data_IF_570093458542
#
_entry.id   IF_570093458542
#
_cell.length_a   1.000
_cell.length_b   1.000
_cell.length_c   1.000
_cell.angle_alpha   90.00
_cell.angle_beta   90.00
_cell.angle_gamma   90.00
#
_symmetry.space_group_name_H-M   'P 1'
#
loop_
_entity.id
_entity.type
_entity.pdbx_description
1 polymer ?
#
# COMPACT_ATOMS: atom_id res chain seq x y z
N UNK A 1 3.20 25.97 7.44
CA UNK A 1 2.01 25.74 7.93
C UNK A 1 0.76 26.75 7.60
N UNK A 2 1.35 27.66 8.13
CA UNK A 2 0.13 28.90 8.31
C UNK A 2 -0.22 29.42 7.07
N UNK A 3 0.69 29.79 5.74
CA UNK A 3 -0.29 29.69 4.51
C UNK A 3 -0.46 28.57 3.95
N UNK A 4 -0.55 27.39 4.15
CA UNK A 4 -1.59 26.30 3.68
C UNK A 4 -3.02 26.45 4.46
N UNK A 5 -2.64 26.51 5.88
CA UNK A 5 -4.11 26.62 6.62
C UNK A 5 -4.56 27.60 5.97
N UNK A 6 -4.51 29.10 5.26
CA UNK A 6 -5.09 30.29 5.81
C UNK A 6 -5.51 29.83 3.74
N UNK A 7 -4.81 29.00 2.48
CA UNK A 7 -5.32 29.13 1.65
C UNK A 7 -6.72 28.00 2.01
N UNK A 8 -6.32 26.91 2.77
CA UNK A 8 -7.28 25.54 2.89
C UNK A 8 -9.08 26.63 3.34
N UNK A 9 -8.46 27.35 4.53
CA UNK A 9 -9.48 28.03 5.19
C UNK A 9 -10.03 29.04 4.01
N UNK A 10 -9.82 29.96 3.20
CA UNK A 10 -9.86 30.69 1.82
C UNK A 10 -10.73 30.14 1.06
N UNK A 11 -9.89 28.74 0.60
CA UNK A 11 -10.90 28.35 -0.82
C UNK A 11 -11.92 27.46 -0.11
N UNK A 12 -12.22 27.28 1.17
CA UNK A 12 -13.17 26.28 1.68
C UNK A 12 -14.77 27.62 1.58
N UNK A 13 -14.28 29.17 2.35
CA UNK A 13 -15.18 29.87 1.86
C UNK A 13 -15.48 30.17 0.50
N UNK A 14 -14.77 30.18 -0.33
CA UNK A 14 -14.96 31.01 -1.77
C UNK A 14 -15.24 29.82 -2.56
N UNK A 15 -15.41 27.81 -2.31
CA UNK A 15 -15.96 27.20 -2.65
C UNK A 15 -17.52 26.47 -2.37
N UNK A 16 -17.56 27.54 -0.68
CA UNK A 16 -18.77 26.99 -0.17
C UNK A 16 -18.45 25.75 0.30
N UNK A 17 -18.05 24.86 0.69
CA UNK A 17 -17.50 23.96 1.15
C UNK A 17 -18.02 23.81 2.49
N UNK A 18 -19.30 23.06 2.74
CA UNK A 18 -19.91 23.17 4.38
C UNK A 18 -19.01 21.83 5.33
N UNK A 19 -18.54 21.15 4.54
CA UNK A 19 -17.98 19.70 5.05
C UNK A 19 -16.60 19.42 4.65
N UNK A 20 -16.05 18.93 5.70
CA UNK A 20 -14.53 18.30 5.31
C UNK A 20 -14.27 17.47 5.94
N UNK A 21 -14.02 16.36 5.35
CA UNK A 21 -14.00 14.82 5.51
C UNK A 21 -12.79 14.77 6.30
N UNK A 22 -11.66 14.63 8.07
CA UNK A 22 -10.81 14.13 8.33
C UNK A 22 -10.27 12.49 8.44
N UNK A 23 -9.43 12.23 7.17
CA UNK A 23 -9.29 10.94 7.42
C UNK A 23 -7.94 10.55 8.10
N UNK A 24 -7.91 9.54 8.66
CA UNK A 24 -6.77 8.42 9.20
C UNK A 24 -6.68 7.01 9.20
N UNK A 25 -5.71 6.75 9.05
CA UNK A 25 -5.41 5.00 9.36
C UNK A 25 -5.14 4.35 10.53
N UNK A 26 -5.98 3.10 10.54
CA UNK A 26 -5.80 2.22 11.74
C UNK A 26 -4.28 1.43 11.26
N UNK A 27 -4.04 0.90 12.42
CA UNK A 27 -2.82 0.10 12.38
C UNK A 27 -2.79 -1.09 11.40
N UNK A 28 -4.05 -1.70 10.86
CA UNK A 28 -4.51 -2.91 9.67
C UNK A 28 -4.69 -2.15 8.81
N UNK A 29 -4.05 -1.03 8.37
CA UNK A 29 -4.05 -0.24 7.09
C UNK A 29 -5.88 -0.04 6.70
N UNK A 30 -6.56 0.51 7.25
CA UNK A 30 -8.10 0.74 6.97
C UNK A 30 -8.25 2.51 7.14
N UNK A 31 -8.88 2.88 6.19
CA UNK A 31 -8.93 4.11 6.27
C UNK A 31 -10.18 4.50 7.11
N UNK A 32 -10.38 5.62 8.23
CA UNK A 32 -11.04 5.78 8.53
C UNK A 32 -11.49 7.35 8.64
N UNK A 33 -12.62 7.88 9.14
CA UNK A 33 -13.21 8.92 8.80
C UNK A 33 -14.18 9.49 9.87
N UNK A 34 -14.11 11.02 10.53
CA UNK A 34 -15.01 11.54 10.43
C UNK A 34 -15.19 12.90 9.74
N UNK A 35 -16.42 13.64 9.45
CA UNK A 35 -16.61 15.40 9.32
C UNK A 35 -17.00 16.09 10.30
N UNK A 36 -16.22 17.51 9.71
CA UNK A 36 -16.86 18.26 10.50
C UNK A 36 -17.02 19.62 9.74
N UNK A 37 -17.73 20.47 10.28
CA UNK A 37 -17.76 21.65 9.51
C UNK A 37 -17.23 22.47 9.11
N UNK A 38 -17.27 23.14 7.94
CA UNK A 38 -16.30 24.32 7.46
C UNK A 38 -16.01 25.20 8.99
N UNK A 39 -16.83 25.70 9.76
CA UNK A 39 -16.62 26.77 10.77
C UNK A 39 -15.88 26.16 11.77
N UNK A 40 -16.08 24.83 12.20
CA UNK A 40 -14.65 24.14 13.16
C UNK A 40 -13.54 23.73 12.33
N UNK A 41 -13.42 24.61 11.20
CA UNK A 41 -12.06 23.85 10.45
C UNK A 41 -10.53 24.36 11.18
N UNK A 42 -10.71 26.11 11.15
CA UNK A 42 -9.94 26.88 12.08
C UNK A 42 -9.34 26.24 12.92
N UNK A 43 -10.25 26.00 14.20
CA UNK A 43 -10.24 25.02 15.10
C UNK A 43 -9.80 23.90 15.62
N UNK A 44 -9.70 23.01 14.41
CA UNK A 44 -9.11 21.91 14.07
C UNK A 44 -7.64 22.25 13.45
N UNK A 45 -7.36 22.98 13.21
CA UNK A 45 -6.34 23.40 13.05
C UNK A 45 -5.22 23.71 14.15
N UNK A 46 -5.88 24.28 14.69
CA UNK A 46 -5.18 24.74 15.83
C UNK A 46 -4.62 23.65 17.22
N UNK A 47 -5.86 23.39 17.21
CA UNK A 47 -6.07 22.34 18.72
C UNK A 47 -6.38 20.89 18.08
N UNK A 48 -6.48 20.84 17.27
CA UNK A 48 -7.27 19.27 16.64
C UNK A 48 -8.73 19.17 17.07
N UNK A 49 -9.06 17.84 16.69
CA UNK A 49 -10.69 17.57 17.02
C UNK A 49 -10.52 16.19 17.70
N UNK A 50 -11.09 16.04 18.66
CA UNK A 50 -11.44 14.95 19.80
C UNK A 50 -12.17 14.02 19.52
N UNK A 51 -11.39 12.48 19.14
CA UNK A 51 -12.12 11.43 18.99
C UNK A 51 -11.53 10.16 19.46
N UNK A 52 -12.44 9.26 19.81
CA UNK A 52 -11.94 8.03 20.38
C UNK A 52 -10.54 7.26 19.42
N UNK A 53 -9.89 7.40 19.88
CA UNK A 53 -8.53 6.62 19.59
C UNK A 53 -8.48 5.39 19.34
N UNK A 54 -9.60 4.61 20.24
CA UNK A 54 -9.82 3.11 20.30
C UNK A 54 -9.92 2.72 18.80
N UNK A 55 -10.29 3.41 17.74
CA UNK A 55 -10.52 3.23 16.18
C UNK A 55 -9.59 2.84 16.00
N UNK A 56 -8.03 3.26 15.95
CA UNK A 56 -6.60 3.23 15.50
C UNK A 56 -6.30 1.45 15.69
N UNK A 57 -5.97 1.20 17.01
CA UNK A 57 -5.72 -0.26 17.43
C UNK A 57 -6.20 -1.16 16.68
N UNK A 58 -7.28 -0.94 15.91
CA UNK A 58 -8.11 -2.55 15.29
C UNK A 58 -8.53 -3.50 15.97
N UNK A 59 -8.69 -2.92 16.97
CA UNK A 59 -9.78 -3.76 18.14
C UNK A 59 -10.27 -3.00 18.58
N UNK A 60 -12.22 -3.75 18.76
CA UNK A 60 -12.81 -3.00 20.17
C UNK A 60 -12.15 -3.14 21.08
N UNK A 61 -12.59 -1.55 21.87
CA UNK A 61 -11.96 -1.52 23.32
C UNK A 61 -12.90 -1.14 24.18
N UNK A 62 -13.24 -1.76 25.42
CA UNK A 62 -14.55 -1.31 26.36
C UNK A 62 -14.43 -0.18 27.14
N UNK A 63 -12.95 0.82 26.88
CA UNK A 63 -12.70 1.77 27.35
C UNK A 63 -12.37 2.85 26.08
N UNK A 64 -12.74 3.78 26.31
CA UNK A 64 -12.80 5.12 25.12
C UNK A 64 -11.33 5.89 25.25
N UNK A 65 -10.12 6.11 24.17
CA UNK A 65 -8.81 6.46 24.65
C UNK A 65 -8.97 8.03 23.66
N UNK A 66 -9.23 8.62 24.72
CA UNK A 66 -9.08 9.62 24.30
C UNK A 66 -8.00 10.66 23.06
N UNK A 67 -8.26 10.74 21.94
CA UNK A 67 -6.85 10.91 20.84
C UNK A 67 -7.46 12.61 20.34
N UNK A 68 -6.68 13.50 19.79
CA UNK A 68 -6.37 14.60 18.91
C UNK A 68 -6.38 14.06 17.44
N UNK A 69 -7.49 14.35 16.32
CA UNK A 69 -7.05 14.42 14.71
C UNK A 69 -7.03 15.95 14.71
N UNK A 70 -5.59 16.21 13.94
CA UNK A 70 -5.05 17.68 13.39
C UNK A 70 -4.67 16.99 11.82
N UNK A 71 -5.19 18.13 11.18
CA UNK A 71 -5.66 17.90 9.48
C UNK A 71 -4.20 18.31 9.16
N UNK A 72 -3.82 17.78 7.73
CA UNK A 72 -2.18 18.34 7.21
C UNK A 72 -2.96 18.92 5.95
N UNK A 73 -2.86 20.31 6.27
CA UNK A 73 -3.50 21.42 5.16
C UNK A 73 -2.43 20.95 3.80
N UNK A 74 -1.29 20.35 3.81
CA UNK A 74 -1.20 19.85 2.69
C UNK A 74 -1.36 18.84 1.69
N UNK A 75 -2.63 18.32 2.28
CA UNK A 75 -3.24 16.88 1.87
C UNK A 75 -5.05 16.75 1.53
N UNK A 76 -5.07 18.50 1.42
CA UNK A 76 -6.37 19.12 1.32
C UNK A 76 -7.22 18.97 -0.02
N UNK A 77 -8.02 18.07 -0.13
CA UNK A 77 -8.19 17.67 -1.58
C UNK A 77 -9.72 18.24 -1.52
N UNK A 78 -10.13 18.92 -2.78
CA UNK A 78 -11.95 18.91 -3.13
C UNK A 78 -12.18 17.61 -3.55
N UNK A 79 -12.99 17.07 -2.96
CA UNK A 79 -13.70 15.47 -3.96
C UNK A 79 -14.59 15.76 -5.38
N UNK A 80 -13.71 15.47 -6.04
CA UNK A 80 -14.32 15.83 -7.55
C UNK A 80 -15.45 15.07 -7.89
N UNK A 81 -16.31 15.81 -8.57
CA UNK A 81 -18.36 14.96 -8.67
C UNK A 81 -17.87 13.98 -9.67
N UNK A 82 -18.86 13.21 -9.57
CA UNK A 82 -18.65 11.43 -9.90
C UNK A 82 -17.45 10.88 -9.52
N UNK A 83 -16.71 11.26 -8.50
CA UNK A 83 -15.79 10.53 -7.80
C UNK A 83 -16.22 9.20 -6.69
N UNK A 84 -17.71 9.24 -6.26
CA UNK A 84 -18.62 8.38 -5.37
C UNK A 84 -18.45 9.07 -3.56
N UNK A 85 -16.94 9.98 -3.50
CA UNK A 85 -16.79 10.21 -2.24
C UNK A 85 -17.41 11.54 -1.82
N UNK A 86 -17.88 12.21 -2.77
CA UNK A 86 -19.10 13.16 -2.27
C UNK A 86 -20.31 12.73 -2.14
N UNK A 87 -21.20 12.49 -1.51
CA UNK A 87 -21.85 12.33 -0.14
C UNK A 87 -23.73 12.00 -1.12
N UNK A 88 -23.22 12.89 -2.62
CA UNK A 88 -24.75 12.87 -3.41
C UNK A 88 -25.17 11.87 -4.46
N UNK A 89 -24.03 11.08 -4.48
CA UNK A 89 -23.73 10.71 -6.01
C UNK A 89 -24.20 9.02 -5.88
N UNK A 90 -25.77 8.50 -5.79
CA UNK A 90 -26.07 7.19 -6.45
C UNK A 90 -26.38 5.79 -5.47
N UNK A 91 -26.19 6.37 -4.41
CA UNK A 91 -26.62 4.77 -3.58
C UNK A 91 -28.11 4.81 -3.71
N UNK A 92 -28.31 3.53 -4.10
CA UNK A 92 -30.08 2.87 -4.03
C UNK A 92 -30.88 3.45 -2.73
N UNK A 93 -31.84 4.40 -3.09
CA UNK A 93 -32.91 4.96 -2.03
C UNK A 93 -32.73 6.65 -1.52
N UNK A 94 -32.32 6.76 -2.34
CA UNK A 94 -31.89 8.60 -2.66
C UNK A 94 -32.56 9.28 -3.16
N UNK A 95 -33.18 10.49 -2.65
CA UNK A 95 -33.79 11.19 -3.32
C UNK A 95 -33.30 11.67 -4.63
N UNK A 96 -34.24 11.45 -5.77
CA UNK A 96 -33.89 11.94 -7.14
C UNK A 96 -33.29 13.27 -7.27
N UNK A 97 -32.08 13.93 -8.21
CA UNK A 97 -31.55 15.03 -8.31
C UNK A 97 -32.47 15.94 -9.13
N UNK A 98 -32.66 17.45 -8.52
CA UNK A 98 -33.19 18.22 -8.97
C UNK A 98 -32.12 18.57 -10.44
N UNK A 99 -32.66 19.56 -11.33
CA UNK A 99 -32.00 19.89 -12.42
C UNK A 99 -29.96 20.36 -11.96
N UNK A 100 -29.24 20.07 -13.36
CA UNK A 100 -28.38 20.58 -13.12
C UNK A 100 -28.02 22.04 -12.80
N UNK A 101 -27.43 22.31 -12.10
CA UNK A 101 -26.93 23.44 -11.34
C UNK A 101 -27.34 23.69 -10.12
N UNK A 102 -26.05 24.00 -9.16
CA UNK A 102 -25.91 24.78 -7.50
C UNK A 102 -26.94 23.63 -6.80
N UNK A 103 -26.06 23.19 -6.52
CA UNK A 103 -25.85 21.90 -5.07
C UNK A 103 -26.19 22.99 -4.16
N UNK A 104 -27.33 23.33 -3.63
CA UNK A 104 -27.26 24.37 -2.27
C UNK A 104 -26.42 23.70 -1.16
N UNK A 105 -25.59 23.16 -1.09
CA UNK A 105 -24.74 22.41 -0.20
C UNK A 105 -23.16 22.81 -0.14
N UNK A 106 -22.36 22.96 -1.29
CA UNK A 106 -21.50 23.45 -1.46
C UNK A 106 -20.64 22.47 -1.82
N UNK A 107 -19.58 22.17 -2.50
CA UNK A 107 -18.86 20.84 -2.35
C UNK A 107 -18.26 20.37 -1.22
N UNK A 108 -17.73 18.85 -1.05
CA UNK A 108 -16.60 18.24 -0.30
C UNK A 108 -15.67 17.93 -0.42
N UNK A 109 -15.07 18.76 0.94
CA UNK A 109 -13.23 18.26 0.70
C UNK A 109 -12.97 17.36 1.89
N UNK A 110 -11.78 16.82 1.71
CA UNK A 110 -10.97 15.72 2.63
C UNK A 110 -9.30 16.18 2.67
N UNK A 111 -8.83 15.88 4.02
CA UNK A 111 -7.69 15.94 4.67
C UNK A 111 -7.21 15.17 5.06
N UNK A 112 -5.95 14.26 5.56
CA UNK A 112 -5.38 13.61 6.31
C UNK A 112 -5.10 13.96 7.81
N UNK A 113 -4.82 13.32 8.60
CA UNK A 113 -4.81 13.75 10.01
C UNK A 113 -3.50 13.00 10.11
N UNK A 114 -2.61 13.81 11.23
CA UNK A 114 -1.64 13.18 12.14
C UNK A 114 -2.48 13.06 13.13
N UNK A 115 -2.06 11.95 14.09
CA UNK A 115 -2.70 11.59 15.37
C UNK A 115 -2.13 12.51 16.44
N UNK A 116 -2.52 12.98 17.98
CA UNK A 116 -1.76 13.15 19.00
C UNK A 116 -2.33 12.51 19.94
N UNK A 117 -1.68 12.68 21.05
CA UNK A 117 -2.46 12.16 22.87
C UNK A 117 -2.87 13.63 23.23
N UNK A 118 -3.65 13.64 24.16
CA UNK A 118 -4.47 14.58 24.54
C UNK A 118 -3.55 15.87 25.16
N UNK A 119 -1.79 15.71 25.65
CA UNK A 119 -1.21 16.62 26.13
C UNK A 119 -0.28 16.86 25.07
N UNK A 120 -0.94 16.69 23.50
CA UNK A 120 -0.26 17.28 22.35
C UNK A 120 0.65 16.57 21.68
N UNK A 121 1.30 15.34 22.29
CA UNK A 121 2.15 14.99 21.37
C UNK A 121 2.31 13.70 20.62
N UNK A 122 2.42 13.88 19.64
CA UNK A 122 2.53 12.89 18.32
C UNK A 122 1.64 10.88 18.98
N UNK A 123 0.71 10.21 18.29
CA UNK A 123 0.79 9.38 18.64
C UNK A 123 1.72 8.39 18.25
N UNK A 124 2.05 7.45 18.90
CA UNK A 124 3.17 6.45 18.57
C UNK A 124 2.21 5.24 17.64
N UNK A 125 0.97 5.47 17.96
CA UNK A 125 0.34 4.08 17.21
C UNK A 125 -0.07 4.93 16.30
N UNK A 126 -0.33 5.68 15.76
CA UNK A 126 -0.31 6.31 14.22
C UNK A 126 0.60 6.16 13.04
N UNK A 127 -0.06 4.79 12.02
CA UNK A 127 0.86 4.29 11.20
C UNK A 127 1.35 5.56 10.15
N UNK A 128 1.00 6.96 10.29
CA UNK A 128 1.06 7.79 9.00
C UNK A 128 2.38 8.78 10.18
N UNK A 129 2.20 8.83 11.33
CA UNK A 129 3.79 8.92 12.40
C UNK A 129 5.00 8.35 12.27
N UNK A 130 4.55 6.89 12.08
CA UNK A 130 5.34 5.69 11.90
C UNK A 130 6.36 6.18 10.56
N UNK A 131 5.96 6.15 9.45
CA UNK A 131 6.90 7.04 8.77
C UNK A 131 6.86 7.96 8.34
N UNK A 132 6.46 9.13 8.77
CA UNK A 132 7.06 10.27 9.28
C UNK A 132 8.20 10.16 9.54
N UNK A 133 8.20 9.88 11.21
CA UNK A 133 9.36 9.44 11.49
C UNK A 133 10.62 8.94 11.09
N UNK A 134 10.26 7.77 9.93
CA UNK A 134 11.32 7.37 9.55
C UNK A 134 12.12 7.99 8.28
N UNK A 135 10.96 8.65 7.40
CA UNK A 135 11.84 9.61 6.87
C UNK A 135 12.53 10.91 7.55
N UNK A 136 12.22 11.32 8.77
CA UNK A 136 12.79 12.25 9.33
C UNK A 136 14.33 11.55 9.74
N UNK A 137 14.65 10.57 9.93
CA UNK A 137 15.47 9.52 10.31
C UNK A 137 16.48 9.18 8.36
N UNK A 138 15.89 9.12 7.27
CA UNK A 138 16.14 9.25 6.26
C UNK A 138 16.80 10.45 6.11
N UNK A 139 15.89 11.55 5.90
CA UNK A 139 16.40 13.15 6.01
C UNK A 139 17.72 13.54 6.90
N UNK A 140 17.82 12.91 8.11
CA UNK A 140 19.13 13.40 8.90
C UNK A 140 20.33 12.48 8.22
N UNK A 141 20.08 11.54 7.28
CA UNK A 141 21.05 11.34 6.40
C UNK A 141 21.73 12.10 5.19
N UNK A 142 20.38 13.07 4.90
CA UNK A 142 20.24 13.60 3.55
C UNK A 142 19.96 13.33 2.41
N UNK A 143 19.09 12.46 2.42
CA UNK A 143 18.18 11.53 1.65
C UNK A 143 16.95 11.80 1.89
N UNK A 144 16.07 11.97 0.43
CA UNK A 144 14.69 11.83 0.43
C UNK A 144 14.10 10.78 -0.19
N UNK A 145 13.11 9.77 0.23
CA UNK A 145 13.16 8.50 -0.42
C UNK A 145 11.41 8.73 -1.29
N UNK A 146 11.60 7.96 -2.47
CA UNK A 146 10.77 8.27 -3.49
C UNK A 146 9.54 6.74 -3.79
N UNK A 147 8.84 6.66 -3.78
CA UNK A 147 8.09 5.09 -3.93
C UNK A 147 7.11 5.59 -4.81
N UNK A 148 7.01 4.78 -5.95
CA UNK A 148 6.19 4.44 -7.07
C UNK A 148 5.86 2.91 -6.81
N UNK A 149 4.90 2.63 -6.02
CA UNK A 149 3.77 1.55 -6.42
C UNK A 149 3.31 1.44 -7.93
N UNK A 150 2.98 -0.07 -8.00
CA UNK A 150 2.12 -0.65 -8.90
C UNK A 150 0.96 -1.40 -8.60
N UNK A 151 -0.31 -1.02 -8.53
CA UNK A 151 -1.35 -1.25 -7.82
C UNK A 151 -2.77 -2.08 -8.44
N UNK A 152 -1.44 -3.58 -8.77
CA UNK A 152 -3.01 -4.12 -8.88
C UNK A 152 -4.40 -4.90 -8.17
N UNK A 153 -5.32 -4.95 -8.43
CA UNK A 153 -6.75 -5.37 -7.87
C UNK A 153 -7.72 -6.43 -9.17
N UNK A 154 -8.73 -6.93 -8.39
CA UNK A 154 -9.85 -7.56 -9.31
C UNK A 154 -11.04 -6.62 -9.27
N UNK A 155 -11.72 -6.75 -9.93
CA UNK A 155 -12.91 -6.32 -10.36
C UNK A 155 -13.89 -8.10 -10.10
N UNK A 156 -15.15 -8.17 -9.37
CA UNK A 156 -16.09 -9.30 -9.08
C UNK A 156 -17.53 -8.42 -9.31
N UNK A 157 -18.58 -9.44 -9.72
CA UNK A 157 -19.69 -8.90 -9.57
C UNK A 157 -20.58 -8.26 -8.08
N UNK A 158 -20.06 -8.76 -7.29
CA UNK A 158 -20.65 -8.51 -6.14
C UNK A 158 -19.29 -9.30 -4.70
N UNK A 159 -19.82 -8.54 -3.81
CA UNK A 159 -18.64 -9.33 -2.63
C UNK A 159 -18.89 -10.71 -2.33
N UNK A 160 -18.40 -11.74 -2.49
CA UNK A 160 -18.20 -13.29 -2.31
C UNK A 160 -18.02 -14.04 -2.98
N UNK A 161 -18.05 -13.53 -4.27
CA UNK A 161 -18.52 -14.15 -5.43
C UNK A 161 -17.11 -14.00 -6.21
N UNK A 162 -15.91 -14.96 -6.28
CA UNK A 162 -14.85 -14.42 -6.96
C UNK A 162 -14.76 -15.14 -8.63
N UNK A 163 -16.43 -14.89 -9.23
CA UNK A 163 -15.97 -15.45 -10.83
C UNK A 163 -16.06 -14.11 -11.78
N UNK A 164 -15.05 -14.24 -12.20
CA UNK A 164 -14.54 -13.45 -13.19
C UNK A 164 -15.71 -12.83 -13.84
N UNK A 165 -16.18 -11.29 -14.51
CA UNK A 165 -16.36 -11.45 -15.27
C UNK A 165 -16.10 -10.64 -16.52
N UNK A 166 -15.08 -11.04 -16.95
CA UNK A 166 -14.57 -10.84 -18.12
C UNK A 166 -13.65 -11.68 -18.50
N UNK A 167 -13.23 -12.27 -19.90
CA UNK A 167 -12.32 -13.31 -20.11
C UNK A 167 -10.33 -12.53 -20.86
N UNK A 168 -10.63 -11.76 -20.30
CA UNK A 168 -9.00 -10.57 -20.46
C UNK A 168 -7.76 -11.04 -20.36
N UNK A 169 -6.65 -11.13 -20.72
CA UNK A 169 -5.62 -11.24 -19.87
C UNK A 169 -4.36 -10.14 -20.29
N UNK A 170 -3.14 -10.37 -20.15
CA UNK A 170 -2.21 -9.80 -20.47
C UNK A 170 -2.35 -8.73 -21.29
N UNK A 171 -2.13 -7.55 -20.72
CA UNK A 171 -2.00 -6.26 -22.24
C UNK A 171 -3.38 -6.01 -22.82
N UNK A 172 -4.49 -6.71 -22.98
CA UNK A 172 -5.55 -7.37 -23.80
C UNK A 172 -6.37 -6.09 -23.82
N UNK A 173 -6.41 -5.50 -25.48
CA UNK A 173 -7.64 -4.84 -25.40
C UNK A 173 -8.94 -5.37 -26.41
N UNK A 174 -9.65 -5.30 -25.33
CA UNK A 174 -11.12 -5.99 -26.13
C UNK A 174 -12.47 -4.80 -26.11
N UNK A 175 -13.40 -5.17 -27.43
CA UNK A 175 -13.86 -4.27 -27.27
C UNK A 175 -15.67 -4.47 -26.49
N UNK A 176 -15.35 -5.82 -26.06
CA UNK A 176 -15.91 -5.87 -24.52
C UNK A 176 -15.77 -5.92 -22.71
N UNK A 177 -14.14 -5.58 -23.10
CA UNK A 177 -13.85 -5.04 -21.75
C UNK A 177 -14.43 -3.64 -21.02
N UNK A 178 -15.92 -3.92 -20.42
CA UNK A 178 -16.69 -2.77 -20.06
C UNK A 178 -15.36 -2.29 -18.43
N UNK A 179 -14.66 -2.80 -18.16
CA UNK A 179 -13.65 -2.74 -17.36
C UNK A 179 -12.67 -1.50 -17.60
N UNK A 180 -12.63 -1.07 -18.98
CA UNK A 180 -11.10 -0.12 -19.88
C UNK A 180 -11.83 0.82 -19.43
N UNK A 181 -13.31 1.53 -19.13
CA UNK A 181 -14.05 2.83 -19.12
C UNK A 181 -13.94 3.29 -17.84
N UNK A 182 -13.83 1.69 -16.51
CA UNK A 182 -14.07 1.84 -15.03
C UNK A 182 -11.93 2.91 -14.56
N UNK A 183 -11.18 2.19 -15.65
CA UNK A 183 -9.83 2.42 -14.99
C UNK A 183 -9.44 3.62 -16.03
N UNK A 184 -10.07 4.57 -16.76
CA UNK A 184 -10.11 5.77 -17.54
C UNK A 184 -10.30 6.61 -16.55
N UNK A 185 -11.80 6.11 -16.31
CA UNK A 185 -12.80 7.52 -15.49
C UNK A 185 -11.94 7.48 -13.93
N UNK A 186 -11.08 6.43 -13.20
CA UNK A 186 -10.62 6.26 -12.04
C UNK A 186 -9.97 7.46 -12.35
N UNK A 187 -8.32 7.10 -13.13
CA UNK A 187 -7.99 7.79 -13.78
C UNK A 187 -7.93 9.17 -13.56
N UNK A 188 -9.12 9.60 -14.26
CA UNK A 188 -9.09 10.83 -14.43
C UNK A 188 -10.08 11.83 -13.05
N UNK A 189 -10.54 11.16 -11.99
CA UNK A 189 -11.11 11.64 -10.94
C UNK A 189 -9.47 11.48 -10.28
N UNK A 190 -8.22 10.19 -10.11
CA UNK A 190 -7.47 10.44 -9.55
C UNK A 190 -6.29 11.78 -10.16
N UNK A 191 -6.32 12.01 -11.24
CA UNK A 191 -5.67 13.28 -11.74
C UNK A 191 -6.39 14.60 -11.06
N UNK A 192 -7.57 15.14 -11.28
CA UNK A 192 -8.22 15.97 -10.80
C UNK A 192 -8.03 15.84 -9.14
N UNK A 193 -7.46 15.07 -8.59
CA UNK A 193 -7.41 14.98 -6.82
C UNK A 193 -5.88 15.33 -7.09
N UNK A 194 -4.74 15.66 -7.67
CA UNK A 194 -3.71 15.64 -7.48
C UNK A 194 -2.62 14.42 -7.33
N UNK A 195 -3.22 13.09 -7.75
CA UNK A 195 -2.77 11.65 -7.88
C UNK A 195 -2.29 11.55 -9.35
N UNK A 196 -1.35 11.63 -9.72
CA UNK A 196 -0.78 11.41 -11.00
C UNK A 196 -0.48 10.10 -11.39
N UNK A 197 -1.16 9.29 -12.13
CA UNK A 197 -1.08 7.93 -12.95
C UNK A 197 -0.06 8.22 -14.06
N UNK A 198 0.82 6.64 -13.88
CA UNK A 198 1.98 6.47 -15.24
C UNK A 198 1.21 5.68 -16.13
N UNK A 199 0.74 5.02 -16.09
CA UNK A 199 0.33 3.88 -16.81
C UNK A 199 -1.11 3.05 -16.35
N UNK A 200 -1.45 2.21 -16.79
CA UNK A 200 -2.71 1.32 -16.74
C UNK A 200 -2.68 0.25 -17.87
N UNK A 201 -3.35 -0.90 -17.71
CA UNK A 201 -3.70 -2.44 -18.27
C UNK A 201 -4.73 -3.47 -17.58
N UNK A 202 -5.17 -3.69 -18.54
CA UNK A 202 -5.38 -5.28 -18.41
C UNK A 202 -4.06 -6.72 -17.36
N UNK A 203 -4.10 -7.27 -16.83
CA UNK A 203 -3.65 -8.10 -16.06
C UNK A 203 -3.36 -9.36 -16.46
N UNK A 204 -2.66 -10.22 -16.37
CA UNK A 204 -2.51 -11.99 -16.04
C UNK A 204 -4.01 -12.46 -16.17
N UNK A 205 -4.47 -12.53 -15.06
CA UNK A 205 -5.95 -13.01 -14.76
C UNK A 205 -7.32 -12.55 -15.42
N UNK A 206 -7.85 -13.22 -15.68
CA UNK A 206 -9.24 -12.44 -16.35
C UNK A 206 -9.99 -11.35 -14.73
N UNK A 207 -10.47 -10.41 -14.98
CA UNK A 207 -10.92 -9.47 -14.31
C UNK A 207 -9.32 -8.86 -13.12
N UNK A 208 -8.73 -8.73 -13.57
CA UNK A 208 -7.71 -8.52 -12.89
C UNK A 208 -6.79 -7.18 -13.58
N UNK A 209 -6.68 -6.21 -13.19
CA UNK A 209 -6.33 -4.56 -13.26
C UNK A 209 -5.26 -4.13 -12.98
N UNK A 210 -4.48 -3.09 -13.40
CA UNK A 210 -3.46 -2.87 -12.99
C UNK A 210 -3.18 -1.63 -13.04
N UNK A 211 -3.16 0.03 -12.43
CA UNK A 211 -2.89 1.34 -12.35
C UNK A 211 -1.90 1.45 -11.41
N UNK A 212 -0.85 2.04 -12.29
CA UNK A 212 0.62 2.36 -11.51
C UNK A 212 0.29 4.37 -11.08
N UNK A 213 0.89 4.21 -9.95
CA UNK A 213 0.67 6.11 -9.56
C UNK A 213 2.28 6.30 -10.15
N UNK A 214 2.26 7.84 -10.26
CA UNK A 214 3.56 8.44 -10.87
C UNK A 214 4.35 8.78 -9.40
N UNK A 215 5.43 8.51 -9.07
CA UNK A 215 6.70 8.07 -8.28
C UNK A 215 6.33 9.75 -7.52
N UNK A 216 6.05 9.47 -6.22
CA UNK A 216 5.71 11.09 -5.07
C UNK A 216 7.01 10.41 -4.02
N UNK A 217 7.01 11.37 -3.23
CA UNK A 217 7.91 11.08 -1.93
C UNK A 217 6.91 9.98 -0.87
N UNK A 218 7.57 9.46 -0.03
CA UNK A 218 6.88 8.50 0.70
C UNK A 218 5.24 8.40 1.59
N UNK A 219 5.48 9.68 2.06
CA UNK A 219 4.11 10.33 2.92
C UNK A 219 3.05 10.20 1.65
N UNK A 220 3.72 11.29 1.23
CA UNK A 220 1.89 11.83 -0.14
C UNK A 220 1.64 10.64 -0.79
N UNK A 221 2.60 9.35 -0.70
CA UNK A 221 2.25 8.39 -1.83
C UNK A 221 1.67 7.34 -0.71
N UNK A 222 1.71 7.26 0.32
CA UNK A 222 1.12 6.49 1.17
C UNK A 222 -0.36 7.10 1.42
N UNK A 223 -0.50 8.62 1.40
CA UNK A 223 -1.99 8.45 1.08
C UNK A 223 -2.42 8.89 0.32
N UNK A 224 -2.20 8.84 -1.20
CA UNK A 224 -1.94 8.47 -2.08
C UNK A 224 -2.59 7.20 -2.45
N UNK A 225 -1.95 6.27 -1.76
CA UNK A 225 -2.87 4.52 -2.17
C UNK A 225 -3.67 4.26 -1.31
N UNK A 226 -4.04 5.07 -0.21
CA UNK A 226 -5.38 4.94 0.83
C UNK A 226 -6.07 5.71 -0.29
N UNK A 227 -6.04 6.46 -0.33
CA UNK A 227 -7.27 7.79 -1.38
C UNK A 227 -7.64 6.52 -2.50
N UNK A 228 -6.14 5.90 -3.47
CA UNK A 228 -6.70 5.05 -4.39
C UNK A 228 -7.73 4.20 -4.79
N UNK A 229 -7.15 3.25 -2.91
CA UNK A 229 -8.17 1.95 -2.86
C UNK A 229 -9.66 2.49 -2.59
N UNK A 230 -9.41 3.43 -2.00
CA UNK A 230 -10.90 3.72 -1.97
C UNK A 230 -11.64 4.68 -2.90
N UNK A 231 -11.01 4.92 -3.91
CA UNK A 231 -11.66 5.49 -5.41
C UNK A 231 -11.83 4.02 -6.21
N UNK A 232 -11.22 3.50 -6.08
CA UNK A 232 -11.18 2.06 -7.30
C UNK A 232 -12.48 1.09 -6.77
N UNK A 233 -12.80 1.25 -5.21
CA UNK A 233 -13.98 0.58 -4.50
C UNK A 233 -15.41 0.87 -4.93
N UNK A 234 -15.14 2.40 -4.73
CA UNK A 234 -16.40 3.48 -5.43
C UNK A 234 -16.57 3.78 -6.88
N UNK A 235 -16.16 3.58 -7.49
CA UNK A 235 -15.96 3.80 -9.13
C UNK A 235 -16.75 2.34 -9.36
N UNK A 236 -15.86 1.19 -9.09
CA UNK A 236 -16.47 -0.23 -9.35
C UNK A 236 -18.07 -0.02 -9.20
N UNK A 237 -18.58 0.40 -7.57
CA UNK A 237 -19.27 -0.10 -6.98
C UNK A 237 -20.96 1.16 -7.93
N UNK A 238 -20.64 2.76 -8.08
CA UNK A 238 -21.20 2.80 -9.15
C UNK A 238 -21.56 2.28 -10.55
N UNK A 239 -20.67 1.15 -11.03
CA UNK A 239 -20.98 0.62 -11.93
C UNK A 239 -21.34 -1.07 -11.74
N UNK A 240 -22.40 -1.22 -10.54
CA UNK A 240 -22.87 -2.53 -10.13
C UNK A 240 -21.47 -3.39 -10.27
N UNK A 241 -20.41 -2.81 -9.53
CA UNK A 241 -18.95 -3.98 -9.42
C UNK A 241 -18.54 -4.14 -8.30
N UNK A 242 -17.88 -5.00 -7.87
CA UNK A 242 -17.22 -4.66 -6.79
C UNK A 242 -15.53 -5.18 -7.00
N UNK A 243 -14.81 -3.78 -6.61
CA UNK A 243 -13.27 -3.93 -6.40
C UNK A 243 -12.77 -4.76 -5.34
N UNK A 244 -11.86 -5.69 -5.05
CA UNK A 244 -10.96 -6.02 -4.11
C UNK A 244 -9.78 -6.30 -4.28
N UNK A 245 -8.94 -5.90 -3.20
CA UNK A 245 -7.01 -5.64 -3.40
C UNK A 245 -6.91 -6.52 -2.55
N UNK A 246 -7.62 -7.97 -2.26
CA UNK A 246 -7.28 -8.76 -1.68
C UNK A 246 -6.36 -10.16 -2.46
N UNK A 247 -5.32 -10.08 -1.78
CA UNK A 247 -3.86 -10.74 -2.39
C UNK A 247 -4.33 -11.93 -3.32
N UNK A 248 -4.63 -12.77 -3.21
CA UNK A 248 -5.48 -14.12 -3.37
C UNK A 248 -6.91 -13.99 -3.86
N UNK A 249 -7.38 -13.88 -4.64
CA UNK A 249 -9.15 -13.67 -4.20
C UNK A 249 -9.35 -15.62 -4.27
N UNK A 250 -8.66 -15.97 -5.86
CA UNK A 250 -8.66 -17.30 -6.02
C UNK A 250 -7.85 -18.35 -6.57
N UNK A 251 -8.35 -19.35 -6.25
CA UNK A 251 -7.16 -20.11 -6.40
C UNK A 251 -6.64 -20.92 -7.40
N UNK A 252 -7.43 -20.39 -8.48
CA UNK A 252 -6.50 -21.18 -10.12
C UNK A 252 -6.05 -19.70 -10.97
N UNK A 253 -6.31 -18.46 -9.96
CA UNK A 253 -5.96 -17.38 -10.64
C UNK A 253 -4.72 -16.80 -10.09
N UNK A 254 -3.83 -15.69 -10.93
CA UNK A 254 -2.67 -15.43 -10.05
C UNK A 254 -3.44 -14.50 -8.74
N UNK A 255 -2.38 -13.67 -8.20
CA UNK A 255 -2.77 -12.94 -7.04
C UNK A 255 -2.44 -11.58 -7.28
N UNK A 256 -2.76 -10.76 -6.58
CA UNK A 256 -2.52 -9.03 -6.93
C UNK A 256 -1.38 -8.93 -6.15
N UNK A 257 -0.46 -8.16 -6.84
CA UNK A 257 0.97 -8.04 -6.01
C UNK A 257 0.65 -5.93 -5.80
N UNK A 258 1.27 -5.46 -5.18
CA UNK A 258 2.00 -3.91 -5.39
C UNK A 258 3.44 -3.92 -5.21
N UNK A 259 4.04 -4.43 -6.76
CA UNK A 259 5.34 -3.99 -6.71
C UNK A 259 6.03 -2.65 -6.49
N UNK A 260 6.77 -2.22 -5.59
CA UNK A 260 7.15 -1.37 -5.14
C UNK A 260 8.37 -0.48 -6.04
N UNK A 261 8.39 0.21 -6.44
CA UNK A 261 9.56 0.97 -7.05
C UNK A 261 9.88 1.93 -6.02
N UNK A 262 11.48 2.04 -5.91
CA UNK A 262 11.94 3.13 -5.21
C UNK A 262 13.34 3.61 -5.29
N UNK A 263 13.48 4.69 -4.66
CA UNK A 263 14.87 5.59 -4.86
C UNK A 263 15.19 6.52 -3.61
N UNK A 264 16.37 6.61 -3.51
CA UNK A 264 16.94 7.95 -2.70
C UNK A 264 17.38 8.95 -3.71
N UNK A 265 16.85 10.21 -2.94
CA UNK A 265 17.68 11.29 -3.66
C UNK A 265 18.56 11.91 -2.63
N UNK A 266 19.77 13.05 -2.75
CA UNK A 266 20.14 14.13 -2.40
C UNK A 266 20.09 15.22 -2.75
N UNK A 267 19.32 15.97 -2.53
CA UNK A 267 18.92 17.11 -3.21
C UNK A 267 18.05 16.23 -4.80
N UNK A 268 18.31 17.03 -5.73
CA UNK A 268 17.90 16.73 -6.89
C UNK A 268 18.73 15.65 -7.92
N UNK A 269 19.85 15.17 -7.20
CA UNK A 269 20.49 13.69 -7.33
C UNK A 269 19.91 12.57 -6.77
N UNK A 270 19.75 11.53 -7.92
CA UNK A 270 19.52 9.97 -7.43
C UNK A 270 20.71 9.21 -6.63
N UNK A 271 20.66 8.87 -5.78
CA UNK A 271 21.98 8.49 -4.69
C UNK A 271 22.17 7.04 -5.32
N UNK A 272 20.77 6.78 -5.96
CA UNK A 272 21.09 5.01 -6.30
C UNK A 272 21.81 4.95 -7.68
N UNK A 273 22.05 5.94 -8.38
CA UNK A 273 23.20 6.11 -9.92
C UNK A 273 24.75 6.33 -9.73
N UNK A 274 25.02 4.79 -10.49
CA UNK A 274 26.72 5.24 -10.61
C UNK A 274 26.81 4.97 -12.07
N UNK A 275 27.09 5.98 -12.83
CA UNK A 275 27.59 6.32 -14.12
C UNK A 275 28.46 4.88 -14.73
N UNK A 276 29.35 4.83 -13.88
CA UNK A 276 31.24 4.05 -13.63
C UNK A 276 30.53 2.46 -13.13
N UNK A 277 29.49 2.37 -13.08
CA UNK A 277 29.07 1.01 -12.32
C UNK A 277 28.58 0.12 -13.43
N UNK A 278 28.78 -1.34 -13.47
CA UNK A 278 28.34 -2.25 -14.38
C UNK A 278 26.70 -2.12 -14.61
N UNK A 279 26.29 -2.10 -13.59
CA UNK A 279 24.59 -2.23 -13.37
C UNK A 279 23.85 -0.63 -13.28
N UNK A 280 25.25 0.56 -13.18
CA UNK A 280 24.77 1.89 -13.15
C UNK A 280 23.79 2.18 -11.38
N UNK A 281 24.64 1.38 -10.29
CA UNK A 281 23.95 1.28 -8.93
C UNK A 281 25.16 1.64 -8.41
N UNK A 282 24.97 2.58 -7.63
CA UNK A 282 25.53 3.09 -7.11
C UNK A 282 26.55 2.07 -5.67
N UNK A 283 27.52 2.84 -5.05
CA UNK A 283 27.62 1.32 -3.58
C UNK A 283 25.81 2.00 -2.38
N UNK A 284 25.59 3.02 -2.65
CA UNK A 284 23.86 3.15 -1.61
C UNK A 284 23.19 2.55 -2.33
N UNK A 285 23.10 2.20 -3.54
CA UNK A 285 21.82 1.12 -4.06
C UNK A 285 22.07 -0.09 -3.78
N UNK A 286 23.09 -0.62 -4.02
CA UNK A 286 23.98 -1.64 -3.50
C UNK A 286 23.48 -2.14 -2.36
N UNK A 287 24.29 -1.49 -1.35
CA UNK A 287 23.82 -1.43 0.75
C UNK A 287 22.81 -1.80 0.46
N UNK A 288 21.69 -0.52 0.03
CA UNK A 288 20.44 -0.72 0.42
C UNK A 288 19.53 -1.94 -0.24
N UNK A 289 19.55 -2.91 -1.07
CA UNK A 289 19.22 -3.87 -1.79
C UNK A 289 20.17 -4.77 -1.16
N UNK A 290 21.25 -4.48 -0.33
CA UNK A 290 21.73 -5.95 0.79
C UNK A 290 21.44 -6.06 1.81
N UNK A 291 20.35 -4.19 2.20
CA UNK A 291 19.98 -4.51 3.84
C UNK A 291 18.54 -5.06 3.38
N UNK A 292 17.44 -4.65 1.99
CA UNK A 292 16.69 -5.39 1.94
C UNK A 292 16.40 -6.72 1.77
N UNK A 293 17.32 -7.51 1.48
CA UNK A 293 17.66 -8.90 1.19
C UNK A 293 17.70 -9.55 2.95
N UNK A 294 18.47 -8.80 3.80
CA UNK A 294 18.94 -9.07 4.87
C UNK A 294 17.95 -9.59 5.64
N UNK A 295 16.99 -8.73 5.49
CA UNK A 295 15.94 -8.14 6.85
C UNK A 295 14.47 -8.38 5.94
N UNK A 296 14.50 -9.29 4.31
CA UNK A 296 13.43 -9.63 3.96
C UNK A 296 12.14 -10.23 4.67
N UNK A 297 12.77 -11.36 5.11
CA UNK A 297 11.78 -11.83 6.31
C UNK A 297 11.00 -11.95 7.56
N UNK A 298 11.91 -10.57 7.97
CA UNK A 298 11.43 -10.14 9.10
C UNK A 298 10.30 -8.53 8.80
N UNK A 299 10.69 -7.95 7.49
CA UNK A 299 9.32 -7.28 7.03
C UNK A 299 8.19 -7.53 6.72
N UNK A 300 8.06 -8.97 6.36
CA UNK A 300 7.04 -9.37 5.88
C UNK A 300 6.43 -9.74 5.92
N UNK A 301 5.74 -9.26 7.46
CA UNK A 301 4.63 -9.61 7.92
C UNK A 301 4.03 -8.40 7.87
N UNK A 302 4.79 -6.80 7.23
CA UNK A 302 4.12 -5.80 7.26
C UNK A 302 3.58 -5.83 5.74
N UNK A 303 4.77 -5.96 5.12
CA UNK A 303 4.82 -6.51 3.24
C UNK A 303 3.31 -6.95 3.16
N UNK A 304 2.77 -8.06 4.03
CA UNK A 304 2.20 -9.16 3.47
C UNK A 304 1.40 -9.67 5.26
N UNK A 305 0.45 -8.62 5.34
CA UNK A 305 -0.24 -8.79 6.49
C UNK A 305 -1.30 -9.19 6.58
N UNK A 306 -1.83 -10.09 5.94
CA UNK A 306 -3.08 -11.19 5.86
C UNK A 306 -2.90 -12.78 5.82
N UNK A 307 -3.57 -13.39 6.18
CA UNK A 307 -3.70 -14.80 6.02
C UNK A 307 -3.52 -15.20 4.37
N UNK A 308 -4.62 -14.65 3.77
CA UNK A 308 -4.38 -14.48 2.32
C UNK A 308 -3.37 -14.38 1.52
N UNK A 309 -2.54 -13.38 2.23
CA UNK A 309 -0.56 -12.92 1.23
C UNK A 309 -0.44 -13.96 0.85
N UNK A 310 0.04 -15.05 1.84
CA UNK A 310 0.64 -16.31 2.05
C UNK A 310 0.46 -17.20 0.83
N UNK A 311 -1.24 -17.18 0.29
CA UNK A 311 -1.70 -17.71 -0.73
C UNK A 311 -1.30 -17.14 -2.31
N UNK A 312 -0.56 -15.52 -1.83
CA UNK A 312 -0.20 -15.57 -3.43
C UNK A 312 1.25 -15.60 -3.20
N UNK A 313 2.04 -15.68 -2.10
CA UNK A 313 3.47 -16.30 -2.13
C UNK A 313 3.92 -17.27 -2.19
N UNK A 314 2.61 -18.17 -2.36
CA UNK A 314 2.82 -19.90 -2.26
C UNK A 314 3.54 -20.36 -3.66
N UNK A 315 4.62 -20.84 -4.05
CA UNK A 315 4.54 -21.45 -5.32
C UNK A 315 3.37 -22.60 -5.91
N UNK A 316 2.55 -22.21 -6.55
CA UNK A 316 1.47 -23.23 -6.81
C UNK A 316 2.63 -23.89 -8.26
N UNK A 317 2.44 -25.27 -7.55
CA UNK A 317 2.01 -26.76 -8.32
C UNK A 317 1.12 -26.81 -9.18
N UNK A 318 1.30 -26.54 -10.87
CA UNK A 318 0.83 -26.76 -12.12
C UNK A 318 0.62 -25.34 -12.32
N UNK A 319 1.22 -24.42 -12.14
CA UNK A 319 1.22 -23.29 -12.78
C UNK A 319 2.34 -23.05 -13.80
N UNK A 320 1.87 -22.76 -15.19
CA UNK A 320 2.88 -22.73 -16.53
C UNK A 320 3.69 -21.59 -16.20
N UNK A 321 2.86 -20.47 -15.07
CA UNK A 321 4.06 -18.92 -14.94
C UNK A 321 4.12 -19.20 -13.45
N UNK A 322 5.20 -19.30 -13.30
CA UNK A 322 5.44 -18.95 -11.68
C UNK A 322 6.38 -17.61 -11.30
N UNK A 323 5.90 -16.25 -10.97
CA UNK A 323 5.76 -15.07 -10.96
C UNK A 323 6.20 -14.36 -9.67
N UNK A 324 5.49 -15.29 -8.57
CA UNK A 324 5.49 -15.03 -6.96
C UNK A 324 6.75 -14.73 -6.69
N UNK A 325 7.29 -13.45 -6.07
CA UNK A 325 8.54 -13.07 -5.61
C UNK A 325 8.96 -13.97 -4.49
N UNK A 326 8.95 -15.56 -3.86
CA UNK A 326 8.81 -16.46 -2.70
C UNK A 326 10.71 -16.38 -2.40
N UNK A 327 11.48 -16.24 -3.47
CA UNK A 327 13.31 -16.52 -2.76
C UNK A 327 13.61 -15.30 -2.85
N UNK A 328 14.57 -14.88 -1.62
CA UNK A 328 15.36 -13.68 -0.65
C UNK A 328 16.68 -13.81 -1.89
N UNK A 329 15.99 -13.07 -3.29
CA UNK A 329 17.21 -12.94 -4.04
C UNK A 329 17.57 -11.48 -4.64
N UNK A 330 18.18 -11.12 -5.51
CA UNK A 330 17.95 -9.96 -6.75
C UNK A 330 18.37 -10.14 -8.59
N UNK A 331 17.82 -9.49 -8.92
CA UNK A 331 18.32 -9.99 -10.47
C UNK A 331 17.03 -8.71 -11.17
N UNK A 332 17.92 -8.13 -12.43
CA UNK A 332 17.29 -7.77 -13.50
C UNK A 332 16.29 -8.00 -14.49
N UNK A 333 16.56 -9.22 -14.91
CA UNK A 333 16.12 -10.15 -15.93
C UNK A 333 14.92 -10.97 -15.30
N UNK A 334 15.08 -11.60 -13.98
CA UNK A 334 14.49 -12.52 -13.19
C UNK A 334 13.29 -11.95 -12.66
N UNK A 335 12.25 -12.65 -13.37
CA UNK A 335 10.95 -12.19 -12.43
C UNK A 335 10.55 -12.91 -11.08
N UNK A 336 11.40 -13.75 -10.77
CA UNK A 336 11.16 -14.61 -9.67
C UNK A 336 11.71 -14.43 -8.80
N UNK A 337 12.53 -13.03 -9.15
CA UNK A 337 13.48 -12.21 -7.93
C UNK A 337 12.92 -11.39 -6.80
N UNK A 338 13.11 -11.68 -5.52
CA UNK A 338 12.69 -10.44 -4.78
C UNK A 338 12.51 -9.04 -5.26
N UNK A 339 13.46 -8.85 -5.43
CA UNK A 339 14.47 -7.63 -5.96
C UNK A 339 14.74 -7.61 -7.41
N UNK A 340 14.00 -6.85 -7.82
CA UNK A 340 14.24 -6.30 -9.13
C UNK A 340 14.73 -4.88 -9.76
N UNK A 341 15.90 -5.23 -10.24
CA UNK A 341 16.75 -3.97 -11.16
C UNK A 341 16.49 -3.68 -12.22
N UNK A 342 15.22 -2.79 -12.54
CA UNK A 342 14.97 -2.10 -13.76
C UNK A 342 15.77 -1.59 -14.56
N UNK A 343 16.00 -2.16 -16.14
CA UNK A 343 16.69 -1.66 -16.91
C UNK A 343 17.06 -0.16 -16.67
N UNK A 344 18.35 0.25 -17.33
CA UNK A 344 18.75 1.73 -16.98
C UNK A 344 18.03 2.02 -18.27
N UNK A 345 17.81 3.19 -18.60
CA UNK A 345 17.45 4.16 -19.98
C UNK A 345 18.69 5.17 -20.02
N UNK A 346 19.43 5.30 -21.11
CA UNK A 346 20.61 6.10 -21.60
C UNK A 346 19.90 7.47 -21.35
N UNK A 347 21.12 8.07 -20.80
CA UNK A 347 20.69 9.85 -20.19
C UNK A 347 19.11 9.85 -19.09
N UNK A 348 19.08 9.20 -18.44
CA UNK A 348 17.85 9.41 -17.85
C UNK A 348 18.51 9.00 -16.60
N UNK A 349 19.45 9.24 -15.75
CA UNK A 349 20.49 8.88 -14.46
C UNK A 349 19.32 9.17 -13.34
N UNK A 350 18.22 10.00 -13.25
CA UNK A 350 17.19 10.19 -12.12
C UNK A 350 16.32 9.27 -11.94
N UNK A 351 16.22 8.60 -13.22
CA UNK A 351 15.42 7.29 -13.02
C UNK A 351 16.14 5.94 -12.55
N UNK A 352 16.86 6.00 -11.99
CA UNK A 352 17.70 4.80 -11.71
C UNK A 352 16.63 4.24 -10.46
N UNK A 353 16.70 2.91 -10.59
CA UNK A 353 14.97 2.41 -8.81
C UNK A 353 15.56 1.18 -8.66
N UNK A 354 15.23 0.59 -7.70
CA UNK A 354 14.55 -0.67 -7.58
C UNK A 354 13.38 -0.98 -6.94
N UNK A 355 13.27 -2.45 -7.46
CA UNK A 355 11.74 -2.71 -7.37
C UNK A 355 11.56 -3.76 -6.44
N UNK A 356 10.75 -4.02 -5.07
CA UNK A 356 11.08 -5.11 -4.64
C UNK A 356 9.47 -5.45 -4.72
N UNK A 357 8.91 -6.53 -4.85
CA UNK A 357 7.75 -7.50 -5.75
C UNK A 357 6.99 -8.13 -4.55
N UNK A 358 7.25 -8.38 -3.36
CA UNK A 358 6.34 -9.13 -2.38
C UNK A 358 5.70 -8.30 -1.97
N UNK A 359 5.43 -6.88 -1.73
CA UNK A 359 4.70 -6.56 -0.80
C UNK A 359 2.99 -6.43 -2.08
N UNK A 360 1.75 -6.86 -1.27
CA UNK A 360 0.63 -6.78 -1.82
C UNK A 360 0.05 -5.46 -1.13
N UNK A 361 -1.10 -5.68 -2.38
CA UNK A 361 -1.85 -3.78 -2.16
C UNK A 361 -2.70 -4.36 -0.82
N UNK A 362 -3.14 -5.02 -0.19
CA UNK A 362 -4.01 -5.05 0.97
C UNK A 362 -2.73 -4.77 2.23
N UNK A 363 -1.71 -4.27 2.14
CA UNK A 363 -1.06 -4.04 3.34
C UNK A 363 -1.17 -2.70 3.58
N UNK A 364 -0.68 -1.98 5.01
CA UNK A 364 -1.10 -0.75 5.20
C UNK A 364 0.54 -0.02 4.59
N UNK A 365 0.25 0.99 3.68
CA UNK A 365 1.30 1.50 3.01
C UNK A 365 2.03 2.60 3.89
N UNK A 366 1.88 2.64 4.64
CA UNK A 366 2.39 3.63 5.73
C UNK A 366 3.72 3.00 6.55
N UNK A 367 3.27 1.45 7.05
CA UNK A 367 3.93 0.93 7.68
C UNK A 367 4.82 -0.33 6.72
N UNK A 368 4.36 -0.58 5.74
CA UNK A 368 5.08 -0.86 4.55
C UNK A 368 6.52 -0.04 4.01
N UNK A 369 6.11 1.38 3.90
CA UNK A 369 7.59 2.32 3.24
C UNK A 369 8.74 2.20 4.54
N UNK A 370 7.79 2.66 5.30
CA UNK A 370 8.99 2.36 6.95
C UNK A 370 9.71 1.80 7.02
N UNK A 371 9.09 0.31 7.20
CA UNK A 371 10.27 -0.78 7.28
C UNK A 371 10.96 -1.15 5.60
N UNK A 372 10.04 -0.94 4.91
CA UNK A 372 10.91 -0.96 3.59
C UNK A 372 12.14 -0.22 3.61
N UNK A 373 12.26 1.41 3.85
CA UNK A 373 13.07 2.04 3.93
C UNK A 373 14.13 1.92 5.28
N UNK A 374 13.28 1.08 6.51
CA UNK A 374 14.39 1.05 7.58
C UNK A 374 15.37 0.04 6.93
N UNK A 375 14.92 -0.75 6.94
CA UNK A 375 15.59 -1.92 6.25
C UNK A 375 16.64 -1.73 5.15
N UNK A 376 16.12 -1.09 4.04
CA UNK A 376 17.19 0.02 3.40
C UNK A 376 18.52 1.05 4.06
N UNK A 377 18.12 1.50 4.54
CA UNK A 377 19.30 2.04 5.35
C UNK A 377 19.94 1.87 6.52
N UNK A 378 19.27 0.30 7.07
CA UNK A 378 20.14 -0.28 7.74
C UNK A 378 21.42 -1.04 6.79
N UNK A 379 21.15 -1.49 6.09
CA UNK A 379 22.34 -2.04 4.99
C UNK A 379 22.66 -0.79 4.45
N UNK A 380 22.63 0.72 4.16
CA UNK A 380 23.41 1.36 4.22
C UNK A 380 24.20 1.57 5.52
N UNK A 381 24.08 1.71 6.35
CA UNK A 381 24.29 2.15 7.80
C UNK A 381 25.90 0.89 8.26
N UNK A 382 25.30 -0.22 8.09
CA UNK A 382 25.84 -1.23 8.39
C UNK A 382 26.97 -1.43 7.12
N UNK A 383 26.95 -1.37 5.76
CA UNK A 383 27.56 -1.33 4.64
C UNK A 383 27.44 -3.05 4.20
N UNK A 384 26.02 -3.62 3.76
CA UNK A 384 26.14 -4.64 3.88
C UNK A 384 26.04 -4.92 1.92
N UNK A 385 26.55 -5.78 1.74
CA UNK A 385 27.84 -6.31 0.42
C UNK A 385 26.05 -6.91 -0.51
N UNK A 386 26.03 -6.62 -1.38
CA UNK A 386 25.28 -7.54 -2.56
C UNK A 386 25.73 -8.45 -3.20
N UNK A 387 24.79 -9.68 -2.66
CA UNK A 387 25.17 -11.07 -3.39
C UNK A 387 25.24 -10.81 -4.66
N UNK A 388 25.78 -12.05 -5.37
CA UNK A 388 25.87 -12.23 -6.54
C UNK A 388 24.69 -11.87 -7.45
N UNK A 389 23.78 -11.35 -8.50
CA UNK A 389 22.70 -11.13 -9.42
C UNK A 389 22.02 -12.94 -9.43
N UNK A 390 21.24 -13.28 -9.42
CA UNK A 390 20.23 -14.50 -9.82
C UNK A 390 20.11 -14.38 -11.30
N UNK A 391 20.81 -15.15 -12.19
CA UNK A 391 20.23 -15.36 -13.82
C UNK A 391 19.49 -16.47 -13.86
N UNK A 392 19.47 -17.28 -12.99
CA UNK A 392 18.72 -18.52 -13.16
C UNK A 392 17.37 -18.50 -12.86
N UNK A 393 16.11 -19.49 -13.28
CA UNK A 393 15.37 -19.42 -13.03
C UNK A 393 15.06 -20.27 -11.87
N UNK A 394 14.76 -19.57 -10.56
CA UNK A 394 14.92 -19.94 -8.86
C UNK A 394 14.14 -21.63 -9.25
N UNK A 395 12.97 -21.18 -9.34
CA UNK A 395 12.18 -22.34 -8.78
C UNK A 395 12.67 -23.64 -9.67
N UNK A 396 12.95 -23.84 -10.59
CA UNK A 396 13.95 -24.96 -11.09
C UNK A 396 15.16 -25.52 -10.77
N UNK A 397 15.63 -24.40 -9.91
CA UNK A 397 16.83 -24.97 -8.95
C UNK A 397 16.65 -25.89 -7.44
N UNK A 398 17.42 -26.89 -7.84
CA UNK A 398 17.07 -27.96 -6.27
C UNK A 398 17.32 -26.82 -5.31
N UNK A 399 16.63 -27.34 -4.27
CA UNK A 399 17.15 -26.84 -2.70
C UNK A 399 18.62 -26.92 -2.54
N UNK A 400 19.26 -27.58 -2.91
CA UNK A 400 20.57 -27.83 -3.07
C UNK A 400 21.38 -26.47 -3.38
N UNK A 401 21.08 -26.22 -4.62
CA UNK A 401 21.63 -25.40 -5.47
C UNK A 401 20.89 -23.89 -4.67
N UNK A 402 20.06 -23.59 -4.47
CA UNK A 402 19.59 -22.46 -3.58
C UNK A 402 20.49 -22.18 -2.38
N UNK A 403 20.50 -23.68 -1.53
CA UNK A 403 21.67 -23.43 -0.54
C UNK A 403 22.65 -22.85 -0.89
N UNK A 404 23.44 -23.28 -1.41
CA UNK A 404 24.86 -23.48 -2.38
C UNK A 404 25.09 -21.89 -2.31
N UNK A 405 23.82 -20.56 -3.12
CA UNK A 405 23.84 -19.80 -3.20
C UNK A 405 23.51 -18.87 -2.39
N UNK A 406 23.02 -19.00 -0.98
CA UNK A 406 22.51 -18.32 0.20
C UNK A 406 21.05 -17.78 -0.49
N UNK A 407 20.01 -18.83 -1.19
CA UNK A 407 19.08 -18.22 -1.37
C UNK A 407 18.12 -19.14 -0.45
N UNK A 408 17.58 -17.64 0.18
CA UNK A 408 16.52 -18.44 0.81
C UNK A 408 15.03 -18.10 0.43
N UNK A 409 13.99 -18.38 0.92
CA UNK A 409 12.46 -18.27 0.89
C UNK A 409 11.69 -16.92 2.07
N UNK A 410 10.66 -16.57 1.57
CA UNK A 410 10.03 -15.64 2.45
C UNK A 410 9.26 -16.83 3.30
N UNK A 411 8.74 -16.31 4.30
CA UNK A 411 8.13 -16.90 5.60
C UNK A 411 6.88 -17.73 4.57
N UNK A 412 6.39 -18.92 5.06
CA UNK A 412 5.62 -19.65 4.54
C UNK A 412 4.20 -19.61 4.48
N UNK A 413 3.63 -18.51 5.98
CA UNK A 413 2.86 -18.41 6.13
C UNK A 413 2.54 -17.21 7.35
N UNK A 414 1.51 -16.78 7.45
CA UNK A 414 1.19 -16.12 8.75
C UNK A 414 2.00 -16.02 10.15
N UNK A 415 2.12 -17.56 10.46
CA UNK A 415 2.64 -17.34 11.84
C UNK A 415 4.20 -17.80 11.40
N UNK A 416 4.98 -17.95 10.79
CA UNK A 416 6.16 -18.17 10.23
C UNK A 416 6.90 -16.71 10.17
N UNK A 417 6.21 -15.73 9.36
CA UNK A 417 6.02 -14.05 9.73
C UNK A 417 5.73 -13.89 10.94
N UNK A 418 5.27 -13.90 11.87
CA UNK A 418 4.76 -13.62 13.11
C UNK A 418 6.17 -13.98 13.71
N UNK A 419 6.59 -15.15 13.96
CA UNK A 419 7.81 -15.57 14.58
C UNK A 419 9.04 -14.47 13.99
N UNK A 420 9.32 -14.13 12.87
CA UNK A 420 10.29 -13.19 12.51
C UNK A 420 10.42 -12.02 12.79
N UNK A 421 8.83 -11.49 12.51
CA UNK A 421 8.69 -9.87 13.16
C UNK A 421 9.14 -10.23 14.78
N UNK A 422 8.18 -10.79 15.57
CA UNK A 422 8.63 -10.80 17.17
C UNK A 422 10.12 -10.92 17.21
N UNK A 423 11.40 -11.25 16.54
CA UNK A 423 12.20 -11.77 17.48
C UNK A 423 12.94 -10.64 16.33
N UNK A 424 12.09 -9.56 15.45
CA UNK A 424 13.26 -8.10 14.86
C UNK A 424 13.51 -7.41 15.99
N UNK A 425 14.60 -6.68 16.30
CA UNK A 425 14.96 -5.02 16.60
C UNK A 425 14.68 -3.85 15.29
N UNK A 426 14.99 -4.80 14.02
CA UNK A 426 15.00 -3.82 13.19
C UNK A 426 12.92 -3.09 13.30
N UNK A 427 12.39 -4.07 12.76
CA UNK A 427 10.85 -3.65 12.67
C UNK A 427 10.01 -3.16 14.09
N UNK A 428 10.39 -3.81 15.44
CA UNK A 428 10.26 -3.24 16.87
C UNK A 428 10.72 -1.62 16.56
N UNK A 429 12.11 -1.04 16.69
CA UNK A 429 12.31 -0.08 16.13
C UNK A 429 11.74 0.89 15.54
N UNK A 430 11.35 0.25 14.22
CA UNK A 430 10.50 1.24 12.71
C UNK A 430 9.24 1.71 13.39
N UNK A 431 8.75 0.20 13.83
CA UNK A 431 7.42 0.74 14.45
C UNK A 431 7.33 1.50 15.22
N UNK A 432 7.83 0.94 16.59
CA UNK A 432 7.79 1.72 17.91
C UNK A 432 7.01 0.82 18.66
N UNK A 433 7.15 0.52 20.16
CA UNK A 433 6.69 -0.50 20.79
C UNK A 433 5.16 -1.06 20.43
N UNK A 434 3.86 0.06 20.77
CA UNK A 434 2.57 0.32 20.57
C UNK A 434 2.46 -0.25 18.88
N UNK A 435 2.54 0.18 18.27
CA UNK A 435 2.74 -0.27 16.77
C UNK A 435 2.89 -2.06 16.72
N UNK A 436 3.80 -2.12 17.14
CA UNK A 436 4.40 -3.20 17.02
C UNK A 436 3.69 -4.09 17.79
N UNK A 437 3.13 -4.18 18.50
CA UNK A 437 2.23 -5.00 20.40
C UNK A 437 1.07 -4.96 19.17
N UNK A 438 0.19 -3.76 18.86
CA UNK A 438 -1.24 -3.82 18.16
C UNK A 438 -0.79 -4.80 17.20
N UNK A 439 -0.38 -4.68 16.21
CA UNK A 439 0.07 -6.00 15.28
C UNK A 439 0.41 -7.39 15.16
N UNK A 440 1.36 -7.12 16.39
CA UNK A 440 1.38 -9.02 16.95
C UNK A 440 0.06 -9.56 17.49
N UNK A 441 -0.58 -8.66 18.84
CA UNK A 441 -1.36 -9.28 19.25
C UNK A 441 -2.51 -9.24 17.79
N UNK A 442 -2.97 -8.49 16.72
CA UNK A 442 -4.06 -8.63 15.79
C UNK A 442 -3.26 -9.70 15.16
N UNK A 443 -2.48 -10.26 14.37
CA UNK A 443 -2.02 -11.18 13.62
C UNK A 443 -1.86 -12.62 14.71
N UNK A 444 -1.86 -12.84 15.73
CA UNK A 444 -1.64 -13.63 16.13
C UNK A 444 -3.30 -14.38 16.53
N UNK A 445 -4.05 -13.37 16.65
CA UNK A 445 -5.58 -13.65 16.84
C UNK A 445 -6.35 -14.06 15.27
N UNK A 446 -5.75 -13.46 14.44
CA UNK A 446 -5.75 -13.84 13.12
C UNK A 446 -5.51 -15.44 13.18
N UNK A 447 -4.17 -15.43 13.24
CA UNK A 447 -4.18 -16.80 12.90
C UNK A 447 -4.67 -17.97 13.64
N UNK A 448 -4.81 -17.70 14.81
CA UNK A 448 -5.66 -18.55 15.93
C UNK A 448 -6.73 -18.75 15.51
N UNK A 449 -7.73 -17.72 14.61
CA UNK A 449 -9.14 -18.00 14.15
C UNK A 449 -9.13 -18.53 12.66
N UNK A 450 -7.72 -18.43 12.04
CA UNK A 450 -7.69 -19.42 10.89
C UNK A 450 -7.16 -21.33 11.04
N UNK A 451 -6.78 -21.02 12.31
CA UNK A 451 -5.43 -22.53 12.05
C UNK A 451 -6.88 -23.47 12.88
N UNK A 452 -7.32 -22.36 13.21
CA UNK A 452 -9.17 -23.50 13.80
C UNK A 452 -10.31 -24.00 13.02
N UNK A 453 -10.42 -23.22 12.02
CA UNK A 453 -11.24 -23.45 10.91
C UNK A 453 -11.23 -24.39 9.83
N UNK A 454 -12.30 -25.04 10.55
CA UNK A 454 -12.72 -26.21 9.47
C UNK A 454 -13.05 -25.72 8.34
N UNK A 455 -12.06 -25.96 7.10
CA UNK A 455 -12.22 -25.51 5.62
C UNK A 455 -13.41 -26.75 4.84
N UNK A 456 -14.11 -26.17 3.64
CA UNK A 456 -14.50 -26.76 2.79
C UNK A 456 -13.76 -28.24 2.25
N UNK A 457 -12.17 -27.92 2.19
CA UNK A 457 -11.22 -28.83 1.24
C UNK A 457 -11.30 -29.77 2.41
N UNK A 458 -11.10 -29.39 3.70
CA UNK A 458 -11.16 -30.58 4.70
C UNK A 458 -12.20 -31.64 4.44
N UNK A 459 -13.41 -30.90 5.12
CA UNK A 459 -14.54 -31.55 5.24
C UNK A 459 -14.97 -32.26 3.85
N UNK A 460 -14.60 -31.60 2.48
CA UNK A 460 -14.74 -32.36 1.58
C UNK A 460 -13.98 -33.94 1.25
N UNK A 461 -12.66 -33.64 1.50
CA UNK A 461 -11.36 -34.72 1.70
C UNK A 461 -11.66 -35.68 2.70
N UNK A 462 -11.63 -35.52 4.04
CA UNK A 462 -11.64 -36.03 5.18
C UNK A 462 -13.12 -36.63 5.74
N UNK A 463 -14.02 -35.82 5.47
CA UNK A 463 -15.46 -36.39 5.99
C UNK A 463 -15.72 -37.75 5.43
N UNK A 464 -15.71 -38.31 4.13
CA UNK A 464 -16.29 -39.75 3.31
C UNK A 464 -15.09 -40.64 4.04
N UNK A 465 -13.98 -40.69 4.26
CA UNK A 465 -12.60 -41.62 4.12
C UNK A 465 -12.16 -41.35 6.53
N UNK A 466 -12.44 -40.98 6.66
CA UNK A 466 -11.95 -40.69 8.29
C UNK A 466 -13.36 -40.76 9.73
#
# INVERSE_FOLDING_TARGET
MERQQDYVLRTVEERGIRLVWLWFTDVLGFLKSFAVTSEELEQAFEEGIGFDGSAIEGFARVQESDMLARPDAATFQITPRGSGLSADEGMPGRLPRGPEGDHPDGGVARMFCDIYTPDGQPFWGDPRYVLRRNLEKAAERGFTFYVHPEMEFFLFKEPGDPTPIDAGGYFDLTPTDGTQELRRDTISVLEKMGIPVEFSHHEVAPSQHEIDLRHQDALTMADSVMTFRLLVKEMAARRGMYATFMPKPKTELPGSGMHTHMSLFEGDQNAFHDSSDEYHLSKVARSFIGGLLHHAREITLITNQWVNSYKRLTSQVGYPVQEAPTYVCWGRHNRSALIRVPMYKPRKERSTRIEIRSPDPACNPYLAFAVILAAGLKGIDEGYELPPEATDNIYEMSEQERRARSITHLPDDLFDALKEMESSDLVAETLGEQTFEYLLRNKRAEWDQYRSYVSPYEVERYLPIL
#
